data_IF_585821456771
#
_entry.id   IF_585821456771
#
_cell.length_a   1.000
_cell.length_b   1.000
_cell.length_c   1.000
_cell.angle_alpha   90.00
_cell.angle_beta   90.00
_cell.angle_gamma   90.00
#
_symmetry.space_group_name_H-M   'P 1'
#
loop_
_entity.id
_entity.type
_entity.pdbx_description
1 polymer ?
#
# COMPACT_ATOMS: atom_id res chain seq x y z
N UNK A 1 20.71 -22.90 24.48
CA UNK A 1 21.50 -22.25 23.02
C UNK A 1 21.24 -20.52 23.01
N UNK A 2 21.93 -20.17 22.59
CA UNK A 2 21.96 -18.49 22.62
C UNK A 2 21.18 -17.59 21.94
N UNK A 3 20.42 -17.31 22.12
CA UNK A 3 19.19 -16.47 21.34
C UNK A 3 19.77 -15.69 19.53
N UNK A 4 19.49 -15.88 18.92
CA UNK A 4 19.41 -15.29 17.23
C UNK A 4 18.24 -14.15 17.37
N UNK A 5 19.32 -13.05 17.71
CA UNK A 5 18.93 -11.79 17.98
C UNK A 5 17.96 -10.94 16.39
N UNK A 6 16.44 -11.22 16.38
CA UNK A 6 15.79 -11.05 15.26
C UNK A 6 15.71 -9.35 15.37
N UNK A 7 16.41 -8.76 14.29
CA UNK A 7 16.43 -7.24 13.76
C UNK A 7 14.95 -7.16 13.90
N UNK A 8 14.52 -6.55 14.98
CA UNK A 8 12.69 -6.29 15.01
C UNK A 8 12.76 -4.68 14.45
N UNK A 9 12.36 -4.35 13.34
CA UNK A 9 12.23 -2.86 12.73
C UNK A 9 10.86 -2.79 12.94
N UNK A 10 10.79 -1.35 13.93
CA UNK A 10 9.94 -0.55 14.35
C UNK A 10 8.28 -0.61 14.36
N UNK A 11 8.08 -0.76 15.44
CA UNK A 11 6.62 -0.86 16.39
C UNK A 11 6.73 -0.18 17.78
N UNK A 12 5.57 0.77 17.34
CA UNK A 12 5.24 1.15 19.10
C UNK A 12 4.37 -0.19 20.08
N UNK A 13 3.74 -1.37 19.52
CA UNK A 13 3.32 -2.61 19.96
C UNK A 13 4.20 -3.53 19.49
N UNK A 14 4.61 -4.39 19.98
CA UNK A 14 4.44 -6.01 19.45
C UNK A 14 3.85 -6.11 18.42
N UNK A 15 4.75 -6.94 17.61
CA UNK A 15 3.55 -7.99 16.42
C UNK A 15 2.23 -8.25 17.49
N UNK A 16 1.28 -8.48 17.07
CA UNK A 16 0.23 -9.22 17.53
C UNK A 16 0.49 -10.24 16.35
N UNK A 17 0.67 -11.34 16.65
CA UNK A 17 0.34 -12.70 15.70
C UNK A 17 -0.93 -12.92 15.85
N UNK A 18 -1.90 -12.96 14.98
CA UNK A 18 -2.95 -13.28 14.94
C UNK A 18 -3.36 -14.64 15.81
N UNK A 19 -4.40 -14.70 16.88
CA UNK A 19 -4.61 -15.90 17.16
C UNK A 19 -5.32 -17.06 16.33
N UNK A 20 -4.36 -17.66 15.73
CA UNK A 20 -4.56 -18.62 14.57
C UNK A 20 -5.81 -19.63 15.27
N UNK A 21 -6.96 -19.77 14.65
CA UNK A 21 -7.77 -20.60 15.32
C UNK A 21 -9.45 -20.53 15.00
N UNK A 22 -9.87 -19.65 15.07
CA UNK A 22 -11.41 -19.49 14.60
C UNK A 22 -12.13 -19.30 13.19
N UNK A 23 -12.28 -20.04 12.39
CA UNK A 23 -12.72 -19.99 10.95
C UNK A 23 -14.00 -19.01 10.55
N UNK A 24 -14.16 -18.28 11.96
CA UNK A 24 -15.16 -17.27 11.38
C UNK A 24 -14.64 -15.61 11.87
N UNK A 25 -13.55 -15.76 11.96
CA UNK A 25 -12.10 -14.12 12.14
C UNK A 25 -12.55 -13.36 10.42
N UNK A 26 -12.50 -12.17 10.89
CA UNK A 26 -12.01 -10.87 9.92
C UNK A 26 -11.28 -11.62 8.96
N UNK A 27 -10.02 -11.96 9.85
CA UNK A 27 -8.87 -12.35 9.09
C UNK A 27 -8.58 -13.65 8.12
N UNK A 28 -9.82 -14.62 8.37
CA UNK A 28 -10.36 -15.78 7.80
C UNK A 28 -11.23 -15.55 6.90
N UNK A 29 -12.52 -14.68 6.72
CA UNK A 29 -12.70 -13.89 5.67
C UNK A 29 -11.83 -13.10 4.83
N UNK A 30 -10.78 -12.21 4.71
CA UNK A 30 -10.10 -12.00 4.33
C UNK A 30 -9.35 -13.32 3.62
N UNK A 31 -8.94 -14.15 4.00
CA UNK A 31 -8.07 -15.28 3.64
C UNK A 31 -8.81 -16.42 2.66
N UNK A 32 -9.92 -16.18 2.30
CA UNK A 32 -10.96 -16.85 1.81
C UNK A 32 -10.58 -17.61 0.55
N UNK A 33 -10.10 -16.84 -0.27
CA UNK A 33 -9.53 -17.04 -1.62
C UNK A 33 -7.81 -17.50 -2.23
N UNK A 34 -7.02 -17.38 -0.62
CA UNK A 34 -5.61 -18.17 -0.64
C UNK A 34 -4.58 -17.28 -0.67
N UNK A 35 -4.96 -15.30 -0.48
CA UNK A 35 -4.08 -15.01 -0.71
C UNK A 35 -2.67 -15.04 -0.11
N UNK A 36 -1.57 -14.88 -0.66
CA UNK A 36 -0.29 -14.95 -0.34
C UNK A 36 0.14 -13.53 0.59
N UNK A 37 -0.36 -13.67 2.02
CA UNK A 37 -0.16 -12.39 2.90
C UNK A 37 0.96 -12.63 3.77
N UNK A 38 1.58 -11.61 3.70
CA UNK A 38 2.77 -11.51 4.54
C UNK A 38 2.31 -10.58 5.81
N UNK A 39 2.80 -11.09 7.09
CA UNK A 39 2.32 -10.04 8.71
C UNK A 39 3.14 -9.13 8.62
N UNK A 40 3.06 -7.82 9.17
CA UNK A 40 4.25 -6.91 9.29
C UNK A 40 3.85 -6.13 10.64
N UNK A 41 4.64 -5.34 11.06
CA UNK A 41 4.22 -4.71 12.44
C UNK A 41 3.32 -3.52 12.06
N UNK A 42 3.27 -2.87 11.19
CA UNK A 42 2.95 -1.77 10.90
C UNK A 42 2.61 -1.97 9.30
N UNK A 43 1.76 -0.59 8.94
CA UNK A 43 1.22 -0.26 7.49
C UNK A 43 2.80 0.34 6.81
N UNK A 44 3.46 1.28 7.18
CA UNK A 44 4.64 1.74 6.91
C UNK A 44 5.95 0.44 6.99
N UNK A 45 5.70 -0.66 7.37
CA UNK A 45 6.65 -1.23 7.36
C UNK A 45 6.33 -2.45 6.24
N UNK A 46 5.14 -2.76 6.13
CA UNK A 46 4.87 -3.05 4.86
C UNK A 46 4.88 -2.55 3.68
N UNK A 47 4.61 -1.52 3.48
CA UNK A 47 4.68 -0.62 2.48
C UNK A 47 6.11 -0.55 1.81
N UNK A 48 7.53 -0.61 3.10
CA UNK A 48 8.42 -0.27 2.67
C UNK A 48 9.06 -1.55 2.34
N UNK A 49 8.57 -2.73 2.72
CA UNK A 49 9.16 -4.34 2.40
C UNK A 49 8.86 -4.30 1.04
N UNK A 50 7.35 -4.19 0.92
CA UNK A 50 6.80 -3.98 -0.56
C UNK A 50 7.91 -3.15 -1.37
N UNK A 51 7.75 -1.99 -1.29
CA UNK A 51 8.69 -1.04 -2.44
C UNK A 51 9.94 -1.52 -2.65
N UNK A 52 11.16 -2.34 -1.81
CA UNK A 52 12.33 -2.39 -1.50
C UNK A 52 12.22 -4.03 -2.48
N UNK A 53 10.94 -4.66 -2.27
CA UNK A 53 10.79 -5.75 -3.25
C UNK A 53 10.44 -5.96 -4.74
N UNK A 54 9.49 -4.77 -4.66
CA UNK A 54 9.10 -4.34 -6.36
C UNK A 54 10.30 -3.58 -7.01
N UNK A 55 10.96 -2.77 -6.20
CA UNK A 55 11.83 -1.82 -6.60
C UNK A 55 11.38 -0.62 -7.88
N UNK A 56 10.21 0.18 -7.69
CA UNK A 56 9.98 0.75 -8.39
C UNK A 56 10.68 1.92 -9.09
N UNK A 57 10.63 2.40 -10.44
CA UNK A 57 11.12 3.60 -10.89
C UNK A 57 10.44 4.67 -10.55
N UNK A 58 9.59 4.77 -10.07
CA UNK A 58 9.26 6.18 -9.13
C UNK A 58 7.69 5.75 -8.62
N UNK A 59 7.67 6.00 -6.96
CA UNK A 59 6.38 6.08 -6.30
C UNK A 59 5.59 7.07 -6.69
N UNK A 60 4.17 7.15 -7.03
CA UNK A 60 3.46 8.10 -7.11
C UNK A 60 2.29 8.33 -5.62
N UNK A 61 2.49 9.05 -4.79
CA UNK A 61 1.28 9.26 -3.59
C UNK A 61 0.96 10.03 -3.67
N UNK A 62 -0.65 9.89 -3.08
CA UNK A 62 -1.51 10.88 -2.84
C UNK A 62 -1.23 11.93 -1.97
N UNK A 63 -1.84 13.38 -2.84
CA UNK A 63 -1.06 15.05 -2.34
C UNK A 63 -1.26 15.10 -0.72
N UNK A 64 -2.48 14.43 -0.48
CA UNK A 64 -2.84 14.02 1.20
C UNK A 64 -2.67 13.12 1.88
N UNK A 65 -1.44 12.35 2.28
CA UNK A 65 -1.05 11.16 2.75
C UNK A 65 -0.57 11.67 4.42
N UNK A 66 -0.47 10.65 4.81
CA UNK A 66 0.11 10.54 6.55
C UNK A 66 1.86 10.88 6.09
N UNK A 67 2.50 11.51 7.28
CA UNK A 67 3.66 11.48 7.05
C UNK A 67 4.29 9.76 7.07
N UNK A 68 3.80 8.62 7.75
CA UNK A 68 4.35 7.48 7.90
C UNK A 68 4.38 7.08 6.26
N UNK A 69 3.48 6.92 5.40
CA UNK A 69 3.58 6.84 4.10
C UNK A 69 4.90 7.28 2.91
N UNK A 70 5.10 8.79 3.51
CA UNK A 70 6.50 8.94 2.88
C UNK A 70 7.42 8.47 3.82
N UNK A 71 7.71 8.23 4.63
CA UNK A 71 8.97 7.77 5.39
C UNK A 71 8.78 6.34 4.61
N UNK A 72 7.93 5.43 4.71
CA UNK A 72 7.73 3.95 3.87
C UNK A 72 8.60 4.47 2.53
N UNK A 73 8.65 5.60 2.08
CA UNK A 73 9.24 5.65 0.61
C UNK A 73 10.71 6.39 0.74
N UNK A 74 11.43 6.31 1.67
CA UNK A 74 12.29 6.85 2.21
C UNK A 74 13.34 5.87 1.63
N UNK A 75 14.19 6.48 0.58
CA UNK A 75 15.49 5.81 -0.65
C UNK A 75 15.19 5.18 -1.62
N UNK A 76 13.52 5.62 -2.11
CA UNK A 76 12.86 5.66 -3.73
C UNK A 76 12.52 6.89 -3.85
N UNK A 77 12.48 7.30 -5.08
CA UNK A 77 11.91 8.24 -5.66
C UNK A 77 10.83 8.46 -5.96
N UNK A 78 10.09 9.34 -4.95
CA UNK A 78 8.26 9.82 -5.15
C UNK A 78 7.86 10.78 -5.92
N UNK A 79 7.10 11.12 -6.19
CA UNK A 79 6.24 12.30 -6.59
C UNK A 79 4.88 12.18 -5.86
N UNK A 80 4.36 13.73 -6.10
CA UNK A 80 2.72 13.68 -5.24
C UNK A 80 1.65 13.98 -6.78
N UNK A 81 0.30 12.96 -6.69
CA UNK A 81 -0.16 13.56 -7.15
C UNK A 81 -1.49 14.52 -6.56
N UNK A 82 -2.40 14.92 -7.16
CA UNK A 82 -3.77 15.51 -6.70
C UNK A 82 -4.72 15.24 -6.49
N UNK A 83 -5.35 14.65 -5.43
CA UNK A 83 -7.01 14.32 -5.22
C UNK A 83 -7.72 15.57 -5.82
N UNK A 84 -9.06 14.84 -6.43
CA UNK A 84 -10.22 15.73 -6.80
C UNK A 84 -10.92 16.07 -4.86
N UNK A 85 -12.20 16.54 -5.29
CA UNK A 85 -12.68 17.44 -4.17
C UNK A 85 -13.51 16.32 -3.18
N UNK A 86 -14.22 14.99 -3.93
CA UNK A 86 -14.17 14.15 -2.61
C UNK A 86 -13.06 13.27 -2.31
N UNK A 87 -11.76 13.28 -2.26
CA UNK A 87 -10.98 13.01 -2.19
C UNK A 87 -9.89 11.32 -2.79
N UNK A 88 -10.69 11.38 -4.05
CA UNK A 88 -10.09 10.80 -5.09
C UNK A 88 -9.10 10.82 -6.21
N UNK A 89 -8.40 9.66 -6.55
CA UNK A 89 -7.02 10.15 -7.16
C UNK A 89 -7.66 11.36 -8.69
N UNK A 90 -6.96 12.02 -8.81
CA UNK A 90 -7.16 13.03 -10.58
C UNK A 90 -6.49 11.88 -11.42
N UNK A 91 -7.49 11.09 -11.74
CA UNK A 91 -7.40 10.25 -13.10
C UNK A 91 -6.78 11.18 -14.30
N UNK A 92 -7.23 12.26 -14.49
CA UNK A 92 -6.58 13.32 -15.42
C UNK A 92 -5.18 13.23 -15.46
N UNK A 93 -5.13 13.93 -14.08
CA UNK A 93 -3.24 13.98 -13.95
C UNK A 93 -2.20 12.58 -13.92
N UNK A 94 -2.70 11.72 -13.46
CA UNK A 94 -2.45 9.93 -13.69
C UNK A 94 -2.35 10.30 -14.90
N UNK A 95 -3.11 9.63 -15.89
CA UNK A 95 -3.04 9.84 -17.86
C UNK A 95 -2.29 10.37 -18.35
N UNK A 96 -1.49 11.37 -17.52
CA UNK A 96 -0.35 12.59 -18.23
C UNK A 96 0.83 12.10 -17.68
N UNK A 97 0.56 11.45 -16.43
CA UNK A 97 2.33 11.55 -15.72
C UNK A 97 2.65 9.75 -15.33
N UNK A 98 1.29 9.32 -15.15
CA UNK A 98 2.27 7.88 -14.94
C UNK A 98 2.77 7.09 -16.14
N UNK A 99 3.70 6.20 -15.87
CA UNK A 99 4.44 5.69 -17.42
C UNK A 99 5.24 4.45 -16.43
N UNK A 100 5.19 3.24 -17.59
CA UNK A 100 5.53 2.04 -16.98
C UNK A 100 6.66 2.47 -15.82
N UNK A 101 6.55 1.28 -14.81
CA UNK A 101 7.31 1.07 -13.87
C UNK A 101 7.11 1.76 -12.85
N UNK A 102 5.82 2.81 -12.62
CA UNK A 102 5.45 3.51 -11.99
C UNK A 102 4.63 2.73 -10.82
N UNK A 103 4.80 3.27 -9.72
CA UNK A 103 3.67 2.46 -8.91
C UNK A 103 2.76 3.23 -8.11
N UNK A 104 1.44 3.35 -8.53
CA UNK A 104 0.86 3.93 -7.55
C UNK A 104 -0.12 4.02 -6.28
N UNK A 105 0.09 4.56 -5.48
CA UNK A 105 -0.30 4.28 -4.05
C UNK A 105 -1.84 5.02 -4.32
N UNK A 106 -2.39 4.46 -3.73
CA UNK A 106 -4.32 4.99 -3.81
C UNK A 106 -4.60 4.63 -2.28
N UNK A 107 -5.29 5.99 -1.61
CA UNK A 107 -5.76 5.60 -0.17
C UNK A 107 -7.53 5.69 -0.45
N UNK A 108 -8.09 4.68 0.36
CA UNK A 108 -9.69 4.42 0.26
C UNK A 108 -9.83 5.57 1.80
N UNK A 109 -9.73 6.46 1.32
CA UNK A 109 -9.81 7.43 2.49
C UNK A 109 -11.16 7.71 3.04
N UNK A 110 -11.14 7.15 4.87
CA UNK A 110 -12.93 7.33 5.41
C UNK A 110 -13.13 5.59 5.21
N UNK A 111 -12.68 4.89 4.48
CA UNK A 111 -12.93 3.41 4.02
C UNK A 111 -13.85 3.47 2.88
N UNK A 112 -14.00 4.87 2.24
CA UNK A 112 -15.01 4.99 0.78
C UNK A 112 -14.47 3.74 -0.31
N UNK A 113 -15.27 3.64 -0.91
CA UNK A 113 -14.93 3.09 -2.18
C UNK A 113 -14.11 3.33 -3.36
N UNK A 114 -13.42 3.02 -3.91
CA UNK A 114 -12.42 4.04 -5.34
C UNK A 114 -13.57 4.52 -6.21
N UNK A 115 -13.48 5.61 -6.59
CA UNK A 115 -14.55 6.11 -7.74
C UNK A 115 -14.61 5.45 -8.78
N UNK A 116 -15.39 5.09 -9.43
CA UNK A 116 -15.67 4.51 -10.41
C UNK A 116 -14.69 4.63 -11.79
N UNK A 117 -14.08 5.87 -11.50
CA UNK A 117 -13.68 6.67 -13.05
C UNK A 117 -12.07 5.80 -12.84
N UNK A 118 -11.96 5.82 -11.02
CA UNK A 118 -10.56 5.33 -10.86
C UNK A 118 -10.31 3.69 -10.99
N UNK A 119 -11.33 2.72 -10.59
CA UNK A 119 -11.81 1.61 -11.14
C UNK A 119 -11.06 1.24 -12.50
N UNK A 120 -12.25 2.49 -13.40
CA UNK A 120 -11.71 2.18 -14.71
C UNK A 120 -10.50 2.56 -15.41
N UNK A 121 -9.35 3.34 -14.83
CA UNK A 121 -8.00 3.53 -14.88
C UNK A 121 -7.17 1.95 -14.68
N UNK A 122 -7.40 1.60 -12.93
CA UNK A 122 -6.47 0.72 -12.62
C UNK A 122 -6.96 -0.36 -13.66
N UNK A 123 -7.98 -0.86 -14.43
CA UNK A 123 -8.52 -1.89 -15.21
C UNK A 123 -7.55 -1.80 -16.74
N UNK A 124 -7.86 -0.53 -16.80
CA UNK A 124 -7.13 0.17 -18.71
C UNK A 124 -5.21 0.24 -18.71
N UNK A 125 -4.98 0.04 -17.24
CA UNK A 125 -3.59 0.11 -16.93
C UNK A 125 -2.33 -1.19 -16.74
N UNK A 126 -2.85 -1.96 -17.02
CA UNK A 126 -2.10 -3.44 -16.79
C UNK A 126 -0.58 -3.42 -16.29
N UNK A 127 0.37 -2.66 -17.28
CA UNK A 127 1.69 -1.70 -17.54
C UNK A 127 2.06 -1.22 -16.19
N UNK A 128 0.74 -0.70 -15.00
CA UNK A 128 1.15 0.22 -14.12
C UNK A 128 0.68 -0.46 -12.69
N UNK A 129 1.55 -0.78 -11.29
CA UNK A 129 1.29 -1.44 -10.73
C UNK A 129 0.73 -0.54 -9.04
N UNK A 130 -0.47 -0.80 -8.47
CA UNK A 130 -1.67 -0.30 -7.97
C UNK A 130 -1.28 -0.87 -6.40
N UNK A 131 -1.11 -0.24 -5.54
CA UNK A 131 -0.52 -0.36 -3.94
C UNK A 131 -2.57 0.32 -3.53
N UNK A 132 -2.58 -0.79 -2.42
CA UNK A 132 -4.14 0.13 -1.74
C UNK A 132 -3.41 0.26 -0.08
N UNK A 133 -3.55 0.92 0.27
CA UNK A 133 -3.90 1.81 1.62
C UNK A 133 -5.13 1.79 2.14
#
# INVERSE_FOLDING_TARGET
MPMSRHKYIGGFFEMALPDGGNAQSILSHWKIDNYNCSGFVNARSALSALLLQLNPSRVLLPAYCCRSLVEACAGHRFEFYPLTEDLAPDVHFLERTARAGDHILAINYFGKAPSHLFQKFVEQHQDLLFIED
#
